data_IF_935764539628
#
_entry.id   IF_935764539628
#
_cell.length_a   1.000
_cell.length_b   1.000
_cell.length_c   1.000
_cell.angle_alpha   90.00
_cell.angle_beta   90.00
_cell.angle_gamma   90.00
#
_symmetry.space_group_name_H-M   'P 1'
#
loop_
_entity.id
_entity.type
_entity.pdbx_description
1 polymer ?
#
# COMPACT_ATOMS: atom_id res chain seq x y z
N UNK A 1 -33.03 63.19 55.03
CA UNK A 1 -33.30 63.33 53.54
C UNK A 1 -31.85 63.79 53.06
N UNK A 2 -31.78 62.98 51.96
CA UNK A 2 -31.22 63.27 50.20
C UNK A 2 -31.77 61.85 49.73
N UNK A 3 -32.49 61.58 48.28
CA UNK A 3 -32.57 60.16 47.74
C UNK A 3 -31.62 60.14 46.60
N UNK A 4 -30.59 58.92 46.85
CA UNK A 4 -29.79 58.81 45.83
C UNK A 4 -30.44 57.78 44.64
N UNK A 5 -29.96 58.35 43.31
CA UNK A 5 -30.62 58.01 42.57
C UNK A 5 -29.37 56.71 41.83
N UNK A 6 -30.02 55.49 42.05
CA UNK A 6 -29.60 54.67 41.33
C UNK A 6 -29.67 54.44 40.02
N UNK A 7 -28.37 54.18 39.04
CA UNK A 7 -28.19 54.28 37.70
C UNK A 7 -28.01 52.52 37.44
N UNK A 8 -29.38 51.86 36.91
CA UNK A 8 -29.46 50.94 36.41
C UNK A 8 -28.67 51.06 34.81
N UNK A 9 -27.59 50.05 35.04
CA UNK A 9 -26.59 49.85 33.67
C UNK A 9 -27.14 48.53 33.03
N UNK A 10 -27.71 48.63 32.19
CA UNK A 10 -28.50 47.56 31.31
C UNK A 10 -27.14 47.20 30.41
N UNK A 11 -26.62 45.93 30.87
CA UNK A 11 -25.59 45.43 29.83
C UNK A 11 -26.45 44.25 29.30
N UNK A 12 -26.02 44.99 27.26
CA UNK A 12 -27.20 44.10 26.33
C UNK A 12 -25.13 42.89 26.18
N UNK A 13 -26.08 42.03 26.35
CA UNK A 13 -25.39 40.74 26.11
C UNK A 13 -25.53 40.17 24.84
N UNK A 14 -24.59 41.04 23.94
CA UNK A 14 -24.78 40.71 22.22
C UNK A 14 -24.44 39.08 22.32
N UNK A 15 -25.49 38.25 21.88
CA UNK A 15 -25.55 36.56 21.98
C UNK A 15 -25.12 36.49 19.90
N UNK A 16 -23.56 36.36 20.41
CA UNK A 16 -23.39 36.24 19.04
C UNK A 16 -23.71 34.61 19.05
N UNK A 17 -24.12 34.66 18.26
CA UNK A 17 -24.87 32.99 17.31
C UNK A 17 -23.83 32.58 16.60
N UNK A 18 -23.55 31.41 16.44
CA UNK A 18 -22.19 30.86 15.33
C UNK A 18 -22.97 30.67 14.28
N UNK A 19 -22.65 31.67 13.38
CA UNK A 19 -22.94 31.61 11.58
C UNK A 19 -22.20 30.31 11.35
N UNK A 20 -23.61 28.90 11.87
CA UNK A 20 -23.02 27.66 10.88
C UNK A 20 -23.29 27.90 9.51
N UNK A 21 -21.93 27.88 8.98
CA UNK A 21 -21.66 27.92 7.63
C UNK A 21 -21.87 26.87 6.81
N UNK A 22 -23.68 26.82 6.66
CA UNK A 22 -23.77 25.79 5.07
C UNK A 22 -22.32 25.24 4.29
N UNK A 23 -21.32 24.17 5.01
CA UNK A 23 -20.95 23.54 4.22
C UNK A 23 -21.81 22.63 3.44
N UNK A 24 -21.65 23.32 1.80
CA UNK A 24 -22.51 22.15 1.26
C UNK A 24 -21.92 21.14 1.22
N UNK A 25 -23.27 20.26 1.43
CA UNK A 25 -22.38 18.79 1.91
C UNK A 25 -21.65 18.24 0.59
N UNK A 26 -20.05 18.34 1.08
CA UNK A 26 -19.45 17.54 0.31
C UNK A 26 -20.06 16.18 0.33
N UNK A 27 -19.70 15.75 -1.51
CA UNK A 27 -19.88 14.59 -1.89
C UNK A 27 -19.16 13.56 -1.00
N UNK A 28 -19.87 12.65 0.01
CA UNK A 28 -18.83 12.01 1.05
C UNK A 28 -17.90 11.20 -0.08
N UNK A 29 -17.62 11.40 -1.01
CA UNK A 29 -16.16 10.85 -2.07
C UNK A 29 -15.11 11.39 -1.28
N UNK A 30 -13.65 10.26 -0.86
CA UNK A 30 -12.36 10.73 -0.29
C UNK A 30 -11.67 11.48 -1.39
N UNK A 31 -10.89 12.19 -1.50
CA UNK A 31 -10.36 13.47 -2.05
C UNK A 31 -9.03 12.79 -1.55
N UNK A 32 -7.96 12.59 -2.37
CA UNK A 32 -6.51 12.33 -2.30
C UNK A 32 -5.82 13.15 -2.10
N UNK A 33 -4.71 12.96 -1.90
CA UNK A 33 -3.58 14.36 -2.00
C UNK A 33 -3.55 14.74 -2.86
N UNK A 34 -3.20 13.66 -3.82
CA UNK A 34 -2.61 14.67 -5.30
C UNK A 34 -3.88 15.20 -5.62
N UNK A 35 -4.96 15.37 -5.45
CA UNK A 35 -6.05 16.30 -6.06
C UNK A 35 -6.07 17.44 -5.29
N UNK A 36 -5.33 17.74 -4.61
CA UNK A 36 -5.85 18.97 -3.64
C UNK A 36 -4.45 19.83 -3.80
N UNK A 37 -4.40 20.02 -5.58
CA UNK A 37 -3.41 21.37 -5.98
C UNK A 37 -3.21 22.57 -5.19
N UNK A 38 -4.44 23.16 -4.36
CA UNK A 38 -4.33 24.18 -3.98
C UNK A 38 -3.72 24.11 -2.20
N UNK A 39 -3.20 22.90 -2.19
CA UNK A 39 -2.56 22.92 -0.57
C UNK A 39 -1.01 22.70 -1.10
N UNK A 40 -0.70 22.18 -1.89
CA UNK A 40 1.01 21.80 -2.07
C UNK A 40 1.38 22.22 -3.29
N UNK A 41 0.63 23.47 -4.43
CA UNK A 41 1.09 24.40 -5.60
C UNK A 41 1.98 25.32 -5.15
N UNK A 42 1.48 25.97 -3.83
CA UNK A 42 2.19 26.93 -3.32
C UNK A 42 3.41 26.23 -2.71
N UNK A 43 3.07 25.27 -2.13
CA UNK A 43 4.94 24.49 -1.66
C UNK A 43 6.14 24.07 -2.58
N UNK A 44 5.72 24.48 -3.49
CA UNK A 44 6.56 23.75 -4.61
C UNK A 44 6.75 24.82 -5.72
N UNK A 45 6.57 26.32 -5.96
CA UNK A 45 6.20 27.07 -6.68
C UNK A 45 7.63 27.37 -6.52
N UNK A 46 8.18 28.00 -7.97
CA UNK A 46 9.65 27.76 -8.27
C UNK A 46 10.93 27.05 -7.63
N UNK A 47 10.13 26.10 -7.84
CA UNK A 47 11.51 24.80 -6.86
C UNK A 47 11.57 24.14 -8.40
N UNK A 48 12.80 23.61 -8.16
CA UNK A 48 12.69 21.98 -8.96
C UNK A 48 12.52 21.28 -8.46
N UNK A 49 11.13 20.10 -8.95
CA UNK A 49 10.11 18.93 -8.26
C UNK A 49 10.82 17.25 -8.73
N UNK A 50 11.18 16.55 -7.82
CA UNK A 50 11.19 15.37 -8.19
C UNK A 50 10.17 14.66 -7.87
N UNK A 51 9.45 13.70 -8.90
CA UNK A 51 8.62 13.10 -7.86
C UNK A 51 8.80 11.43 -7.70
N UNK A 52 8.63 11.03 -6.49
CA UNK A 52 8.87 9.35 -6.36
C UNK A 52 7.28 8.79 -6.65
N UNK A 53 7.09 7.98 -7.90
CA UNK A 53 5.39 7.57 -8.24
C UNK A 53 5.83 6.57 -9.26
N UNK A 54 4.74 5.65 -9.74
CA UNK A 54 4.75 5.07 -10.52
C UNK A 54 3.37 4.89 -11.56
N UNK A 55 2.84 3.69 -12.15
CA UNK A 55 1.84 3.90 -13.10
C UNK A 55 0.50 3.74 -11.57
N UNK A 56 0.74 3.81 -10.66
CA UNK A 56 -0.69 4.26 -9.21
C UNK A 56 -1.05 5.37 -9.29
N UNK A 57 0.29 6.70 -9.76
CA UNK A 57 0.23 8.25 -9.32
C UNK A 57 -1.23 8.31 -10.81
N UNK A 58 -2.01 8.15 -10.29
CA UNK A 58 -3.13 8.82 -11.26
C UNK A 58 -3.64 9.96 -10.21
N UNK A 59 -4.33 11.13 -10.74
CA UNK A 59 -4.58 12.36 -10.06
C UNK A 59 -5.70 11.51 -9.65
N UNK A 60 -6.45 11.72 -8.35
CA UNK A 60 -7.55 11.13 -7.89
C UNK A 60 -7.94 9.89 -8.16
N UNK A 61 -8.95 9.54 -8.58
CA UNK A 61 -9.28 8.05 -8.98
C UNK A 61 -10.11 7.97 -10.28
N UNK A 62 -9.44 8.59 -11.38
CA UNK A 62 -10.10 9.16 -12.67
C UNK A 62 -9.43 8.33 -13.36
N UNK A 63 -10.37 6.82 -13.55
CA UNK A 63 -10.15 5.96 -14.56
C UNK A 63 -11.08 5.32 -14.84
N UNK A 64 -11.92 5.53 -16.31
CA UNK A 64 -13.19 5.32 -17.21
C UNK A 64 -12.93 4.08 -17.83
N UNK A 65 -14.04 3.72 -17.96
CA UNK A 65 -14.05 2.19 -18.97
C UNK A 65 -14.07 0.99 -17.89
N UNK A 66 -13.49 1.32 -16.59
CA UNK A 66 -13.39 0.00 -15.69
C UNK A 66 -14.86 0.07 -14.77
N UNK A 67 -15.62 -1.45 -14.95
CA UNK A 67 -16.45 -2.26 -14.69
C UNK A 67 -16.17 -1.14 -12.97
N UNK A 68 -15.11 -1.66 -12.32
CA UNK A 68 -14.93 -1.36 -11.14
C UNK A 68 -14.60 0.28 -10.79
N UNK A 69 -14.59 0.60 -11.83
CA UNK A 69 -14.69 2.58 -11.45
C UNK A 69 -15.99 2.85 -11.32
N UNK A 70 -16.72 2.30 -12.60
CA UNK A 70 -17.97 2.49 -12.53
C UNK A 70 -19.11 2.26 -11.26
N UNK A 71 -18.86 1.68 -10.62
CA UNK A 71 -19.21 1.17 -9.27
C UNK A 71 -18.69 1.89 -8.14
N UNK A 72 -17.89 2.06 -8.09
CA UNK A 72 -16.91 2.59 -7.19
C UNK A 72 -17.02 4.52 -7.43
N UNK A 73 -17.23 4.90 -8.14
CA UNK A 73 -17.76 6.52 -8.49
C UNK A 73 -18.91 6.58 -8.22
N UNK A 74 -20.10 5.92 -8.37
CA UNK A 74 -21.34 5.33 -7.94
C UNK A 74 -21.15 5.55 -6.32
N UNK A 75 -20.21 4.80 -5.44
CA UNK A 75 -20.33 4.75 -3.93
C UNK A 75 -19.23 5.38 -3.69
N UNK A 76 -19.01 6.91 -4.32
CA UNK A 76 -18.00 7.94 -3.51
C UNK A 76 -16.50 7.74 -3.67
N UNK A 77 -15.67 5.81 -3.92
CA UNK A 77 -14.74 5.34 -3.74
C UNK A 77 -14.34 5.10 -2.97
N UNK A 78 -15.50 4.56 -1.53
CA UNK A 78 -15.02 3.55 -0.98
C UNK A 78 -16.34 2.91 -0.61
N UNK A 79 -16.80 2.33 0.40
CA UNK A 79 -17.81 1.41 0.74
C UNK A 79 -17.81 0.82 2.27
N UNK A 80 -18.28 0.99 2.79
CA UNK A 80 -18.81 0.29 4.25
C UNK A 80 -19.16 -1.05 4.23
N UNK A 81 -18.15 -1.79 4.90
CA UNK A 81 -18.69 -3.38 4.42
C UNK A 81 -20.08 -3.47 5.56
N UNK A 82 -20.54 -2.83 6.56
CA UNK A 82 -21.70 -2.66 7.12
C UNK A 82 -22.87 -2.44 6.33
N UNK A 83 -22.57 -1.76 4.83
CA UNK A 83 -24.20 -1.75 4.20
C UNK A 83 -24.09 -2.93 2.88
N UNK A 84 -23.05 -3.90 3.26
CA UNK A 84 -23.41 -5.24 2.65
C UNK A 84 -23.38 -5.11 1.26
N UNK A 85 -22.99 -3.46 1.10
CA UNK A 85 -22.89 -2.94 -0.68
C UNK A 85 -22.69 -4.41 -1.68
N UNK A 86 -23.44 -5.48 -2.27
CA UNK A 86 -23.11 -6.57 -3.28
C UNK A 86 -22.20 -5.84 -4.32
N UNK A 87 -22.68 -5.09 -5.38
CA UNK A 87 -22.35 -4.51 -6.66
C UNK A 87 -20.91 -4.26 -5.64
N UNK A 88 -20.50 -3.81 -4.76
CA UNK A 88 -18.73 -3.19 -4.56
C UNK A 88 -18.04 -4.98 -4.59
N UNK A 89 -18.47 -5.63 -3.75
CA UNK A 89 -18.01 -6.77 -3.35
C UNK A 89 -17.86 -7.36 -4.49
N UNK A 90 -18.50 -7.68 -5.91
CA UNK A 90 -18.39 -7.95 -6.86
C UNK A 90 -17.46 -7.54 -7.49
N UNK A 91 -17.56 -6.13 -7.70
CA UNK A 91 -16.69 -5.38 -8.58
C UNK A 91 -15.00 -5.44 -7.94
N UNK A 92 -15.24 -5.74 -6.39
CA UNK A 92 -13.55 -6.10 -6.11
C UNK A 92 -12.95 -7.21 -6.23
N UNK A 93 -13.95 -8.57 -6.80
CA UNK A 93 -13.67 -9.45 -6.83
C UNK A 93 -13.17 -9.49 -8.43
N UNK A 94 -13.44 -8.61 -9.29
CA UNK A 94 -13.09 -8.56 -10.85
C UNK A 94 -11.68 -7.72 -10.96
N UNK A 95 -11.21 -8.05 -12.37
CA UNK A 95 -9.55 -7.02 -12.71
C UNK A 95 -10.32 -5.97 -12.96
N UNK A 96 -9.13 -5.16 -12.10
CA UNK A 96 -9.17 -3.61 -11.98
C UNK A 96 -9.29 -2.90 -13.67
N UNK A 97 -8.92 -3.63 -14.66
CA UNK A 97 -8.81 -3.21 -15.95
C UNK A 97 -9.91 -3.87 -16.99
N UNK A 98 -10.68 -4.53 -16.29
CA UNK A 98 -11.84 -4.66 -17.59
C UNK A 98 -12.66 -3.84 -17.44
N UNK A 99 -13.23 -3.67 -19.09
CA UNK A 99 -13.85 -2.92 -19.27
C UNK A 99 -15.36 -3.16 -19.11
N UNK A 100 -16.75 -1.80 -18.61
CA UNK A 100 -17.69 -2.28 -18.29
C UNK A 100 -18.86 -2.42 -19.96
N UNK A 101 -18.19 -1.94 -20.57
CA UNK A 101 -18.99 -2.01 -22.10
C UNK A 101 -17.87 -3.19 -23.03
N UNK A 102 -18.02 -4.22 -23.23
CA UNK A 102 -17.69 -5.29 -24.41
C UNK A 102 -17.12 -4.96 -25.42
N UNK A 103 -15.69 -4.60 -25.62
CA UNK A 103 -15.10 -4.14 -26.64
C UNK A 103 -14.62 -2.72 -26.03
N UNK A 104 -15.37 -2.00 -25.02
CA UNK A 104 -14.98 -0.50 -24.70
C UNK A 104 -13.04 -0.51 -24.33
N UNK A 105 -12.98 0.70 -24.36
CA UNK A 105 -11.71 0.83 -24.56
C UNK A 105 -11.39 1.84 -22.82
N UNK A 106 -10.55 1.01 -22.09
CA UNK A 106 -10.39 1.80 -20.80
C UNK A 106 -9.47 3.13 -20.79
N UNK A 107 -9.82 4.03 -20.15
CA UNK A 107 -9.15 5.25 -20.38
C UNK A 107 -8.37 5.88 -19.37
N UNK A 108 -7.24 5.81 -18.69
CA UNK A 108 -6.74 6.42 -17.83
C UNK A 108 -7.06 8.01 -17.46
N UNK A 109 -6.79 7.84 -16.47
CA UNK A 109 -6.79 9.53 -15.53
C UNK A 109 -5.59 10.44 -15.82
N UNK A 110 -5.24 11.39 -15.68
CA UNK A 110 -3.77 12.26 -15.98
C UNK A 110 -2.93 11.47 -14.52
N UNK A 111 -1.61 11.44 -15.42
CA UNK A 111 -0.50 11.13 -14.35
C UNK A 111 -0.12 11.99 -13.36
N UNK A 112 -0.01 12.05 -12.48
CA UNK A 112 0.20 12.97 -11.84
C UNK A 112 1.48 14.26 -11.92
N UNK A 113 2.55 13.21 -13.20
CA UNK A 113 4.04 14.03 -14.24
C UNK A 113 3.47 14.54 -14.88
N UNK A 114 2.16 14.27 -15.49
CA UNK A 114 1.38 15.54 -16.48
C UNK A 114 0.93 16.58 -16.18
N UNK A 115 0.15 16.12 -14.93
CA UNK A 115 -0.74 16.78 -14.32
C UNK A 115 -0.02 18.30 -13.83
N UNK A 116 1.49 17.92 -13.68
CA UNK A 116 2.17 19.06 -12.65
C UNK A 116 3.03 19.53 -14.23
N UNK A 117 3.19 19.08 -15.19
CA UNK A 117 3.60 19.92 -16.40
C UNK A 117 2.86 20.69 -16.79
N UNK A 118 1.55 20.46 -17.28
CA UNK A 118 0.53 21.23 -17.68
C UNK A 118 0.25 22.25 -16.69
N UNK A 119 0.52 22.46 -15.37
CA UNK A 119 0.52 23.28 -14.44
C UNK A 119 1.66 24.15 -14.46
N UNK A 120 2.55 24.04 -15.49
CA UNK A 120 3.66 25.01 -15.21
C UNK A 120 5.06 24.75 -14.15
N UNK A 121 4.77 23.82 -13.29
CA UNK A 121 5.50 22.98 -12.66
C UNK A 121 7.06 22.24 -13.21
N UNK A 122 8.36 22.78 -12.73
CA UNK A 122 9.64 22.49 -12.86
C UNK A 122 9.94 21.03 -12.86
N UNK A 123 8.89 20.09 -13.49
CA UNK A 123 9.36 18.86 -12.82
C UNK A 123 10.91 17.88 -13.63
N UNK A 124 11.60 17.99 -13.05
CA UNK A 124 13.40 17.90 -13.35
C UNK A 124 13.93 16.37 -13.41
N UNK A 125 13.16 15.72 -12.38
CA UNK A 125 13.48 13.81 -12.11
C UNK A 125 12.39 13.07 -11.72
N UNK A 126 12.48 11.88 -12.14
CA UNK A 126 11.68 10.95 -11.54
C UNK A 126 12.07 9.28 -10.97
N UNK A 127 12.12 9.51 -9.70
CA UNK A 127 12.28 7.91 -8.83
C UNK A 127 11.07 6.88 -9.04
N UNK A 128 11.30 5.68 -9.16
CA UNK A 128 10.90 5.04 -9.33
C UNK A 128 11.10 3.41 -9.00
N UNK A 129 10.03 2.78 -7.86
CA UNK A 129 9.98 1.86 -7.21
C UNK A 129 10.28 0.83 -8.12
N UNK A 130 10.52 -0.36 -7.46
CA UNK A 130 10.50 -1.86 -8.49
C UNK A 130 9.16 -2.10 -9.26
N UNK A 131 9.20 -2.19 -10.30
CA UNK A 131 8.45 -2.37 -11.52
C UNK A 131 8.22 -1.49 -12.43
N UNK A 132 9.28 -0.38 -12.06
CA UNK A 132 9.69 0.49 -12.89
C UNK A 132 8.43 1.76 -13.03
N UNK A 133 8.52 2.58 -13.68
CA UNK A 133 7.50 3.98 -13.48
C UNK A 133 6.51 3.46 -14.38
N UNK A 134 5.92 3.23 -15.42
CA UNK A 134 4.77 2.75 -16.02
C UNK A 134 4.85 0.86 -15.81
N UNK A 135 5.04 0.57 -14.61
CA UNK A 135 4.89 -0.70 -13.93
C UNK A 135 4.82 -1.84 -14.85
N UNK A 136 5.79 -2.08 -15.95
CA UNK A 136 6.06 -2.70 -17.07
C UNK A 136 7.29 -3.79 -16.61
N UNK A 137 7.86 -3.71 -15.43
CA UNK A 137 9.06 -3.98 -15.32
C UNK A 137 9.15 -5.65 -14.47
N UNK A 138 10.01 -6.55 -13.93
CA UNK A 138 9.60 -7.45 -13.09
C UNK A 138 10.04 -7.23 -11.95
N UNK A 139 9.62 -8.16 -10.98
CA UNK A 139 9.93 -8.40 -9.37
C UNK A 139 11.39 -8.39 -9.61
N UNK A 140 12.37 -7.57 -8.38
CA UNK A 140 13.28 -7.47 -8.76
C UNK A 140 14.38 -7.13 -9.95
N UNK A 141 13.83 -6.76 -10.76
CA UNK A 141 14.68 -6.29 -12.10
C UNK A 141 14.79 -4.81 -11.89
N UNK A 142 16.50 -4.77 -12.52
CA UNK A 142 16.97 -3.48 -12.14
C UNK A 142 16.66 -2.04 -12.73
N UNK A 143 15.77 -1.09 -12.47
CA UNK A 143 15.23 -0.30 -13.58
C UNK A 143 16.77 1.20 -13.80
N UNK A 144 17.62 0.57 -14.87
CA UNK A 144 18.43 1.91 -15.80
C UNK A 144 17.73 3.35 -15.27
N UNK A 145 18.27 4.16 -14.99
CA UNK A 145 18.39 5.61 -15.40
C UNK A 145 18.14 5.39 -16.97
N UNK A 146 16.92 5.95 -17.15
CA UNK A 146 16.26 6.36 -18.66
C UNK A 146 15.22 7.80 -18.64
N UNK A 147 14.78 8.20 -19.94
CA UNK A 147 13.96 9.12 -20.03
C UNK A 147 12.47 8.31 -20.46
N UNK A 148 11.49 9.26 -19.69
CA UNK A 148 10.06 8.71 -19.70
C UNK A 148 9.74 8.92 -21.31
N UNK A 149 9.44 8.74 -22.41
CA UNK A 149 9.35 8.78 -23.49
C UNK A 149 7.73 9.94 -24.04
N UNK A 150 7.07 9.63 -22.64
CA UNK A 150 6.25 10.35 -23.06
C UNK A 150 5.94 12.52 -22.50
N UNK A 151 7.03 12.21 -21.59
CA UNK A 151 7.26 13.77 -21.05
C UNK A 151 8.37 14.43 -21.06
N UNK A 152 9.66 13.42 -21.61
CA UNK A 152 10.76 13.76 -21.37
C UNK A 152 11.53 13.97 -20.04
N UNK A 153 10.97 13.74 -18.52
CA UNK A 153 11.65 13.84 -17.74
C UNK A 153 12.60 12.47 -17.45
N UNK A 154 13.49 13.01 -16.65
CA UNK A 154 14.78 11.73 -16.45
C UNK A 154 14.04 11.03 -15.02
N UNK A 155 14.14 9.82 -15.55
CA UNK A 155 13.89 8.54 -14.68
C UNK A 155 15.11 8.08 -13.78
N UNK A 156 15.40 8.57 -12.77
CA UNK A 156 16.80 7.91 -12.03
C UNK A 156 16.40 6.88 -11.32
N UNK A 157 17.48 5.65 -11.28
CA UNK A 157 17.63 4.53 -10.79
C UNK A 157 18.00 5.02 -9.34
N UNK A 158 17.62 4.30 -8.43
CA UNK A 158 17.90 4.13 -6.89
C UNK A 158 19.24 3.24 -6.28
N UNK A 159 19.32 2.24 -7.78
CA UNK A 159 20.57 1.67 -7.16
C UNK A 159 21.68 1.69 -7.84
N UNK A 160 22.22 2.80 -8.32
CA UNK A 160 23.48 3.42 -8.98
C UNK A 160 24.88 2.97 -7.86
N UNK A 161 24.31 3.26 -6.96
CA UNK A 161 25.44 3.64 -6.09
C UNK A 161 25.93 2.19 -4.84
N UNK A 162 24.78 1.21 -5.26
CA UNK A 162 25.09 -0.07 -4.52
C UNK A 162 24.63 0.16 -3.11
N UNK A 163 24.00 1.03 -2.82
CA UNK A 163 23.61 1.71 -1.22
C UNK A 163 22.45 1.47 -1.17
N UNK A 164 21.22 1.40 -1.93
CA UNK A 164 20.14 1.86 -2.17
C UNK A 164 19.45 3.71 -1.76
N UNK A 165 20.54 4.26 -2.21
CA UNK A 165 20.21 5.74 -1.72
C UNK A 165 20.65 6.34 -3.43
N UNK A 166 20.20 7.37 -3.95
CA UNK A 166 20.06 7.71 -4.85
C UNK A 166 21.67 9.06 -5.22
N UNK A 167 22.49 8.76 -5.70
CA UNK A 167 23.58 9.56 -5.70
C UNK A 167 23.35 11.42 -5.44
N UNK A 168 24.93 11.71 -5.40
CA UNK A 168 24.98 13.53 -5.02
C UNK A 168 24.21 13.79 -6.19
N UNK A 169 24.58 13.27 -7.50
CA UNK A 169 24.23 13.83 -8.80
C UNK A 169 22.78 14.15 -9.06
N UNK A 170 22.15 12.96 -8.44
CA UNK A 170 20.31 12.61 -8.62
C UNK A 170 20.13 13.61 -7.74
N UNK A 171 20.40 14.05 -6.52
CA UNK A 171 19.96 14.84 -5.46
C UNK A 171 19.97 15.97 -6.02
N UNK A 172 21.34 16.69 -6.84
CA UNK A 172 21.22 17.65 -6.99
C UNK A 172 20.55 18.38 -8.35
N UNK A 173 19.62 17.53 -8.93
CA UNK A 173 18.90 18.05 -10.01
C UNK A 173 17.04 18.72 -9.48
N UNK A 174 17.14 18.29 -8.18
CA UNK A 174 15.88 19.12 -7.34
C UNK A 174 15.84 19.76 -6.57
N UNK A 175 15.16 20.18 -5.81
CA UNK A 175 14.75 21.38 -4.52
C UNK A 175 13.86 20.29 -3.20
N UNK A 176 13.09 19.50 -4.05
CA UNK A 176 11.36 19.31 -3.57
C UNK A 176 11.45 17.92 -4.24
N UNK A 177 10.90 16.97 -3.28
CA UNK A 177 10.86 15.81 -3.46
C UNK A 177 9.00 15.43 -3.33
N UNK A 178 8.27 14.98 -4.49
CA UNK A 178 7.13 14.95 -4.18
C UNK A 178 6.93 13.08 -4.45
N UNK A 179 6.14 12.46 -2.85
CA UNK A 179 5.25 11.37 -3.27
C UNK A 179 4.28 10.95 -3.53
N UNK A 180 4.03 10.61 -4.53
CA UNK A 180 2.62 9.81 -4.85
C UNK A 180 2.28 8.53 -5.69
N UNK A 181 2.25 7.99 -4.43
CA UNK A 181 2.89 6.05 -4.97
C UNK A 181 1.25 5.40 -3.87
N UNK A 182 0.78 4.30 -4.35
CA UNK A 182 0.31 3.58 -4.06
C UNK A 182 0.61 2.46 -3.20
N UNK A 183 0.60 2.57 -1.87
CA UNK A 183 1.12 1.50 -1.13
C UNK A 183 -0.07 0.12 -0.86
N UNK A 184 -0.16 -0.76 -0.30
CA UNK A 184 -1.14 -1.93 0.34
C UNK A 184 -0.87 -2.02 1.52
N UNK A 185 -0.38 -1.42 2.40
CA UNK A 185 -0.32 -1.86 3.97
C UNK A 185 0.38 -2.50 4.19
N UNK A 186 1.39 -3.46 3.83
CA UNK A 186 1.86 -4.67 4.50
C UNK A 186 3.72 -4.45 4.15
N UNK A 187 4.11 -4.88 5.30
CA UNK A 187 5.96 -4.71 5.24
C UNK A 187 6.39 -5.55 4.48
N UNK A 188 6.32 -6.26 4.14
CA UNK A 188 7.04 -6.84 2.69
C UNK A 188 6.60 -6.38 1.16
N UNK A 189 5.71 -5.77 1.13
CA UNK A 189 5.15 -4.43 -0.03
C UNK A 189 6.49 -2.95 0.00
N UNK A 190 6.80 -3.31 -0.89
CA UNK A 190 8.44 -2.63 -0.47
C UNK A 190 8.33 -0.85 -1.05
N UNK A 191 7.37 -0.24 -1.39
CA UNK A 191 7.04 1.16 -1.77
C UNK A 191 7.89 1.84 -0.21
N UNK A 192 7.34 1.59 0.54
CA UNK A 192 7.58 2.00 2.05
C UNK A 192 9.20 1.95 2.12
N UNK A 193 9.67 0.94 1.86
CA UNK A 193 11.14 1.02 1.80
C UNK A 193 12.15 2.10 1.28
N UNK A 194 11.59 1.93 0.13
CA UNK A 194 12.25 2.91 -1.07
C UNK A 194 11.73 4.39 -0.65
N UNK A 195 10.75 4.69 0.04
CA UNK A 195 10.36 6.04 0.61
C UNK A 195 11.32 6.32 1.91
N UNK A 196 11.82 5.70 2.57
CA UNK A 196 12.48 5.72 3.61
C UNK A 196 14.41 6.03 3.06
N UNK A 197 14.29 5.06 2.04
CA UNK A 197 15.30 5.79 1.68
C UNK A 197 15.70 6.94 0.90
N UNK A 198 14.38 7.28 0.39
CA UNK A 198 14.29 8.80 -0.22
C UNK A 198 14.25 9.74 0.96
N UNK A 199 13.82 9.38 1.90
CA UNK A 199 13.61 10.30 3.37
C UNK A 199 14.92 10.22 3.87
N UNK A 200 15.94 9.23 4.19
CA UNK A 200 17.40 9.14 4.83
C UNK A 200 18.01 10.19 3.61
N UNK A 201 17.77 10.05 2.02
CA UNK A 201 18.64 11.08 1.33
C UNK A 201 18.27 12.77 1.57
N UNK A 202 17.39 12.99 1.21
CA UNK A 202 16.38 14.66 1.59
C UNK A 202 17.06 15.14 3.03
N UNK A 203 17.37 14.28 3.99
CA UNK A 203 17.57 14.29 5.47
C UNK A 203 18.91 14.97 5.14
N UNK A 204 19.70 13.88 4.28
CA UNK A 204 21.28 14.27 4.17
C UNK A 204 21.75 15.33 2.97
N UNK A 205 21.44 15.44 2.39
CA UNK A 205 20.98 16.47 1.56
C UNK A 205 20.14 18.20 1.44
N UNK A 206 19.60 18.09 2.72
CA UNK A 206 18.84 19.34 3.02
C UNK A 206 17.75 19.45 1.91
N UNK A 207 17.20 18.45 1.32
CA UNK A 207 15.51 18.78 0.80
C UNK A 207 14.32 18.14 1.74
N UNK A 208 13.32 19.11 1.12
CA UNK A 208 12.25 18.71 1.25
C UNK A 208 11.35 17.53 0.57
N UNK A 209 10.60 16.63 1.85
CA UNK A 209 9.49 15.71 0.97
C UNK A 209 8.39 16.25 1.58
N UNK A 210 7.49 16.05 0.32
CA UNK A 210 6.34 16.45 0.63
C UNK A 210 5.13 14.85 -0.03
N UNK A 211 4.51 14.29 1.02
CA UNK A 211 3.92 13.13 0.82
C UNK A 211 2.34 13.19 0.03
N UNK A 212 2.12 13.35 -1.05
CA UNK A 212 0.95 13.54 -1.54
C UNK A 212 -0.48 12.10 -0.78
N UNK A 213 -0.91 12.19 0.12
CA UNK A 213 -1.22 10.69 0.74
C UNK A 213 -2.36 10.07 0.10
N UNK A 214 -2.35 8.78 0.17
CA UNK A 214 -3.37 8.27 -0.68
C UNK A 214 -3.90 6.64 0.70
N UNK A 215 -5.04 6.25 0.43
CA UNK A 215 -5.98 5.36 1.74
C UNK A 215 -4.72 4.16 1.57
N UNK A 216 -5.04 3.45 2.57
CA UNK A 216 -4.38 2.03 2.69
C UNK A 216 -5.38 0.98 2.97
N UNK A 217 -5.50 0.08 1.52
CA UNK A 217 -6.54 -0.75 1.41
C UNK A 217 -6.63 -1.60 2.41
N UNK A 218 -5.65 -1.99 3.31
CA UNK A 218 -5.86 -2.66 4.56
C UNK A 218 -5.82 -2.14 5.58
N UNK A 219 -6.09 -0.39 5.55
CA UNK A 219 -5.91 0.40 6.84
C UNK A 219 -7.09 0.51 7.90
N UNK A 220 -7.80 -1.12 8.01
CA UNK A 220 -8.72 -1.10 9.10
C UNK A 220 -8.23 -2.26 9.78
N UNK A 221 -7.07 -2.67 10.07
CA UNK A 221 -6.30 -3.84 10.81
C UNK A 221 -5.14 -3.47 11.09
N UNK A 222 -4.39 -4.19 11.83
CA UNK A 222 -2.79 -4.20 12.32
C UNK A 222 -3.06 -5.87 12.93
N UNK A 223 -2.11 -6.18 12.14
CA UNK A 223 -1.61 -7.64 12.25
C UNK A 223 -0.36 -8.09 12.20
N UNK A 224 0.46 -9.72 12.37
CA UNK A 224 1.40 -10.12 12.18
C UNK A 224 2.43 -9.55 13.72
N UNK A 225 3.38 -10.32 13.52
CA UNK A 225 4.45 -9.97 14.46
C UNK A 225 5.40 -8.53 14.27
N UNK A 226 5.63 -7.54 14.93
CA UNK A 226 6.67 -6.76 14.52
C UNK A 226 8.13 -7.35 14.05
N UNK A 227 8.61 -6.59 13.19
CA UNK A 227 9.73 -7.34 12.56
C UNK A 227 10.71 -7.31 13.92
N UNK A 228 11.83 -8.43 13.92
CA UNK A 228 12.76 -8.36 14.77
C UNK A 228 13.69 -8.30 13.63
N UNK A 229 14.62 -6.98 14.26
CA UNK A 229 15.50 -6.60 13.53
C UNK A 229 17.02 -7.09 13.00
N UNK A 230 16.47 -8.35 13.33
CA UNK A 230 17.60 -9.68 12.90
C UNK A 230 17.21 -10.45 11.66
N UNK A 231 15.85 -9.86 11.41
CA UNK A 231 15.49 -10.44 9.84
C UNK A 231 15.18 -9.07 9.12
N UNK A 232 16.06 -8.13 9.18
CA UNK A 232 16.00 -6.77 8.49
C UNK A 232 16.20 -6.84 7.32
N UNK A 233 15.89 -6.99 6.11
CA UNK A 233 15.81 -7.29 4.71
C UNK A 233 15.52 -6.26 3.74
N UNK A 234 15.30 -6.42 2.35
CA UNK A 234 14.69 -5.92 1.45
C UNK A 234 13.35 -5.80 1.47
N UNK A 235 12.93 -6.78 2.08
CA UNK A 235 11.30 -7.23 1.89
C UNK A 235 10.81 -7.14 3.78
N UNK A 236 11.76 -6.19 4.67
CA UNK A 236 11.31 -5.93 6.46
C UNK A 236 12.34 -5.25 6.28
N UNK A 237 12.44 -3.61 6.59
CA UNK A 237 13.11 -2.46 6.69
C UNK A 237 12.71 -1.80 7.90
N UNK A 238 11.58 -1.84 8.74
CA UNK A 238 11.61 -1.28 9.97
C UNK A 238 10.83 -2.06 11.17
N UNK A 239 11.13 -2.10 12.56
CA UNK A 239 10.44 -2.27 13.24
C UNK A 239 8.42 -2.32 13.37
N UNK A 240 8.14 -2.48 12.79
CA UNK A 240 6.81 -2.83 12.27
C UNK A 240 5.91 -3.95 11.98
N UNK A 241 4.65 -4.07 12.47
CA UNK A 241 3.87 -5.46 12.07
C UNK A 241 3.55 -5.33 10.84
N UNK A 242 3.17 -6.88 10.33
CA UNK A 242 3.31 -7.17 9.04
C UNK A 242 2.15 -6.17 8.40
N UNK A 243 1.04 -6.20 8.91
CA UNK A 243 0.02 -5.46 8.36
C UNK A 243 0.04 -4.17 9.30
N UNK A 244 0.63 -3.05 8.53
CA UNK A 244 1.16 -1.54 9.89
C UNK A 244 -0.51 -0.94 9.97
N UNK A 245 -1.55 -1.06 9.58
CA UNK A 245 -2.82 -0.62 9.35
C UNK A 245 -2.54 1.15 9.18
N UNK A 246 -1.38 1.51 8.29
CA UNK A 246 -0.75 3.32 8.78
C UNK A 246 -0.84 3.02 7.09
N UNK A 247 -1.42 4.83 6.28
CA UNK A 247 -0.97 5.25 5.16
C UNK A 247 0.35 5.23 4.99
N UNK A 248 1.11 5.70 3.60
CA UNK A 248 2.44 6.27 3.34
C UNK A 248 2.50 7.56 3.97
N UNK A 249 1.92 8.48 4.25
CA UNK A 249 1.67 9.80 4.96
C UNK A 249 2.22 9.43 6.16
N UNK A 250 1.21 8.39 7.12
CA UNK A 250 1.37 8.67 8.62
C UNK A 250 2.78 7.74 8.76
N UNK A 251 3.23 7.02 7.86
CA UNK A 251 4.64 6.11 8.13
C UNK A 251 5.59 6.56 8.27
N UNK A 252 5.38 8.05 6.85
CA UNK A 252 6.85 8.49 6.67
C UNK A 252 6.58 9.18 8.25
N UNK A 253 5.89 10.13 8.61
CA UNK A 253 5.54 10.93 10.15
C UNK A 253 6.00 10.01 11.07
N UNK A 254 5.97 8.58 10.96
CA UNK A 254 6.22 7.55 11.91
C UNK A 254 7.79 7.45 11.86
N UNK A 255 8.36 7.39 10.92
CA UNK A 255 10.10 7.46 10.53
C UNK A 255 10.67 8.35 11.06
N UNK A 256 10.40 9.91 10.49
CA UNK A 256 10.96 10.86 11.70
C UNK A 256 10.32 10.78 12.78
N UNK A 257 9.42 10.54 13.15
CA UNK A 257 9.41 10.69 14.95
C UNK A 257 10.31 9.29 15.85
N UNK A 258 9.99 8.23 15.57
CA UNK A 258 10.61 7.20 16.03
C UNK A 258 12.35 7.42 16.14
N UNK A 259 12.75 8.35 14.48
CA UNK A 259 14.45 8.60 14.51
C UNK A 259 15.05 7.53 13.44
N UNK A 260 13.93 6.78 13.12
CA UNK A 260 14.54 5.71 12.06
C UNK A 260 15.29 6.12 11.04
N UNK A 261 15.64 6.84 10.68
CA UNK A 261 16.52 7.82 9.59
C UNK A 261 18.06 7.41 10.50
N UNK A 262 18.71 6.92 9.35
CA UNK A 262 20.21 6.62 9.94
C UNK A 262 21.11 7.69 10.74
N UNK A 263 21.62 7.78 11.56
CA UNK A 263 22.61 9.40 11.93
C UNK A 263 22.01 10.46 12.82
N UNK A 264 20.84 10.05 12.93
CA UNK A 264 20.22 10.76 14.00
C UNK A 264 18.66 12.03 13.36
N UNK A 265 18.84 11.76 11.90
CA UNK A 265 18.74 12.34 10.71
C UNK A 265 16.95 12.91 10.96
N UNK A 266 16.59 13.79 10.68
CA UNK A 266 15.11 14.52 9.94
C UNK A 266 15.07 15.08 9.25
N UNK A 267 14.31 14.14 8.09
CA UNK A 267 13.49 14.71 7.28
C UNK A 267 12.88 15.73 7.51
N UNK A 268 13.07 17.26 6.47
CA UNK A 268 12.02 17.54 6.26
C UNK A 268 10.79 17.57 5.42
N UNK A 269 10.20 17.14 6.35
CA UNK A 269 8.70 16.67 5.66
C UNK A 269 7.29 16.91 5.78
N UNK A 270 6.53 17.03 5.10
CA UNK A 270 4.82 17.35 4.96
C UNK A 270 4.18 16.73 4.74
N UNK A 271 3.14 15.78 4.78
CA UNK A 271 2.11 14.82 4.31
C UNK A 271 0.57 16.18 3.70
N UNK A 272 0.26 15.78 2.80
CA UNK A 272 -1.04 16.54 2.41
C UNK A 272 -2.06 15.20 2.52
N UNK A 273 -2.81 15.22 3.66
CA UNK A 273 -3.64 14.10 4.10
C UNK A 273 -5.01 13.94 3.16
N UNK A 274 -5.54 12.81 2.60
CA UNK A 274 -6.66 12.33 2.58
C UNK A 274 -8.04 13.18 3.26
N UNK A 275 -9.09 13.65 2.38
CA UNK A 275 -10.25 13.87 2.80
C UNK A 275 -11.10 13.06 2.85
N UNK A 276 -11.80 13.20 3.77
CA UNK A 276 -12.92 12.33 4.12
C UNK A 276 -13.20 11.24 4.03
N UNK A 277 -11.51 10.11 4.22
CA UNK A 277 -11.44 9.24 4.62
C UNK A 277 -10.80 9.23 6.02
N UNK A 278 -11.56 7.73 6.71
CA UNK A 278 -11.60 7.18 7.64
C UNK A 278 -10.49 5.67 7.84
N UNK A 279 -10.38 5.16 8.73
CA UNK A 279 -9.24 4.35 8.53
C UNK A 279 -10.38 2.76 8.65
N UNK A 280 -11.30 3.01 9.17
CA UNK A 280 -12.37 1.28 9.07
C UNK A 280 -13.23 1.92 7.19
N UNK A 281 -13.00 2.13 6.93
CA UNK A 281 -13.32 1.91 5.37
C UNK A 281 -12.78 1.34 4.66
N UNK A 282 -13.31 0.21 3.52
CA UNK A 282 -12.77 -0.64 2.60
C UNK A 282 -12.31 0.47 1.10
N UNK A 283 -11.26 0.43 1.14
CA UNK A 283 -10.94 1.82 -0.18
C UNK A 283 -10.77 0.60 -0.86
N UNK A 284 -11.06 0.79 -2.06
CA UNK A 284 -11.03 -0.12 -3.82
C UNK A 284 -9.94 0.96 -4.22
N UNK A 285 -8.79 0.02 -4.94
CA UNK A 285 -8.26 0.83 -5.76
C UNK A 285 -8.69 0.53 -7.15
N UNK A 286 -8.61 1.41 -8.19
CA UNK A 286 -9.37 1.61 -9.49
C UNK A 286 -8.20 1.13 -10.42
N UNK A 287 -6.25 0.90 -10.28
CA UNK A 287 -5.59 0.41 -10.66
C UNK A 287 -4.76 -0.75 -10.03
N UNK A 288 -3.98 -1.94 -10.44
CA UNK A 288 -2.75 -2.58 -9.92
C UNK A 288 -1.97 -1.99 -9.03
N UNK A 289 -1.70 -2.57 -8.06
CA UNK A 289 -0.39 -1.83 -7.26
C UNK A 289 0.38 -2.03 -8.22
N UNK A 290 0.37 -3.20 -8.62
CA UNK A 290 1.55 -4.12 -8.87
C UNK A 290 0.79 -5.29 -10.50
N UNK A 291 1.81 -5.57 -11.05
CA UNK A 291 1.70 -6.49 -11.71
C UNK A 291 0.95 -7.77 -11.38
N UNK A 292 1.49 -8.50 -9.90
CA UNK A 292 0.96 -9.50 -9.71
C UNK A 292 -0.17 -9.34 -8.32
N UNK A 293 -1.09 -8.55 -8.39
CA UNK A 293 -2.02 -7.66 -7.34
C UNK A 293 -3.30 -7.57 -8.69
N UNK A 294 -4.11 -8.02 -9.10
CA UNK A 294 -4.40 -7.49 -10.62
C UNK A 294 -6.43 -7.48 -9.95
N UNK A 295 -6.29 -7.84 -8.76
CA UNK A 295 -7.79 -6.96 -8.09
C UNK A 295 -7.90 -6.79 -6.93
N UNK A 296 -8.86 -6.29 -6.54
CA UNK A 296 -9.22 -6.23 -4.98
C UNK A 296 -8.89 -7.67 -3.84
N UNK A 297 -9.49 -8.68 -4.66
CA UNK A 297 -8.87 -9.82 -3.58
C UNK A 297 -7.80 -10.44 -3.58
N UNK A 298 -6.94 -10.01 -4.69
CA UNK A 298 -5.81 -10.20 -3.93
C UNK A 298 -4.88 -9.54 -3.25
N UNK A 299 -5.13 -8.13 -3.30
CA UNK A 299 -4.57 -7.40 -2.06
C UNK A 299 -5.01 -7.77 -1.03
N UNK A 300 -6.08 -8.22 -0.66
CA UNK A 300 -6.85 -8.55 0.83
C UNK A 300 -5.88 -9.81 1.39
N UNK A 301 -5.78 -10.92 0.47
CA UNK A 301 -5.12 -12.04 0.05
C UNK A 301 -4.27 -11.97 0.52
N UNK A 302 -3.11 -10.87 0.12
CA UNK A 302 -1.38 -10.98 -0.42
C UNK A 302 -1.58 -11.24 1.26
N UNK A 303 -1.82 -10.78 2.35
CA UNK A 303 -1.22 -10.52 3.95
C UNK A 303 -1.18 -12.13 4.18
N UNK A 304 -1.54 -12.58 3.87
CA UNK A 304 -1.70 -14.26 4.01
C UNK A 304 -0.74 -15.39 3.05
N UNK A 305 -1.08 -15.06 1.52
CA UNK A 305 -0.43 -15.77 0.71
C UNK A 305 1.39 -15.64 0.08
N UNK A 306 1.11 -14.14 0.45
CA UNK A 306 2.98 -13.90 0.07
C UNK A 306 3.69 -14.61 0.85
N UNK A 307 3.43 -15.69 2.25
CA UNK A 307 4.15 -16.10 2.90
C UNK A 307 4.45 -17.49 1.92
N UNK A 308 4.17 -18.21 1.24
CA UNK A 308 4.18 -18.72 -0.13
C UNK A 308 5.51 -18.60 -0.84
N UNK A 309 5.72 -17.70 -0.64
CA UNK A 309 7.06 -17.17 -1.71
C UNK A 309 8.65 -17.66 -0.89
N UNK A 310 8.03 -17.53 0.45
CA UNK A 310 9.17 -18.57 1.83
C UNK A 310 9.42 -19.78 1.65
N UNK A 311 8.22 -20.48 0.83
CA UNK A 311 7.95 -22.00 0.98
C UNK A 311 8.67 -22.62 -0.61
N UNK A 312 8.30 -24.13 -0.99
CA UNK A 312 8.04 -24.70 -2.07
C UNK A 312 6.78 -24.42 -2.26
N UNK A 313 5.76 -24.48 -2.03
CA UNK A 313 5.09 -24.19 -2.91
C UNK A 313 4.35 -22.93 -3.11
N UNK A 314 3.45 -22.47 -4.47
CA UNK A 314 3.41 -21.25 -5.15
C UNK A 314 2.20 -20.32 -4.86
N UNK A 315 2.23 -19.32 -5.05
CA UNK A 315 1.06 -18.27 -4.80
C UNK A 315 0.74 -18.20 -5.68
N UNK A 316 0.70 -19.08 -7.25
CA UNK A 316 0.32 -18.94 -8.23
C UNK A 316 0.78 -17.71 -9.24
N UNK A 317 2.03 -17.32 -9.18
CA UNK A 317 2.55 -16.40 -10.23
C UNK A 317 2.76 -16.94 -11.37
N UNK A 318 2.50 -16.14 -12.04
CA UNK A 318 3.07 -16.86 -13.71
C UNK A 318 1.48 -17.04 -14.29
N UNK A 319 -0.11 -16.70 -13.31
CA UNK A 319 -1.05 -16.67 -13.85
C UNK A 319 -2.31 -16.03 -13.91
N UNK A 320 -3.30 -15.22 -14.29
CA UNK A 320 -4.13 -14.01 -13.91
C UNK A 320 -4.38 -14.19 -12.43
N UNK A 321 -4.48 -14.81 -11.74
CA UNK A 321 -4.93 -15.22 -9.64
C UNK A 321 -3.80 -15.60 -9.29
N UNK A 322 -2.67 -14.58 -9.72
CA UNK A 322 -1.75 -14.56 -8.35
C UNK A 322 -1.94 -13.55 -7.27
N UNK A 323 -1.53 -14.82 -6.19
CA UNK A 323 -2.03 -14.85 -4.55
C UNK A 323 -3.44 -14.77 -4.41
N UNK A 324 -4.08 -15.62 -5.24
CA UNK A 324 -5.68 -15.78 -4.99
C UNK A 324 -5.80 -17.41 -5.25
N UNK A 325 -4.63 -18.07 -5.35
CA UNK A 325 -4.58 -19.45 -4.98
C UNK A 325 -3.27 -19.90 -4.57
N UNK A 326 -3.27 -20.57 -3.93
CA UNK A 326 -1.68 -21.78 -4.17
C UNK A 326 -1.66 -22.94 -4.17
N UNK A 327 -0.56 -23.57 -4.39
CA UNK A 327 -0.27 -24.83 -4.81
C UNK A 327 1.22 -25.10 -4.92
N UNK A 328 1.09 -26.83 -5.25
CA UNK A 328 2.61 -27.25 -5.72
C UNK A 328 2.06 -28.49 -6.44
N UNK A 329 3.65 -29.30 -7.66
CA UNK A 329 2.77 -30.36 -8.48
C UNK A 329 2.88 -31.01 -7.44
N UNK A 330 3.28 -31.63 -6.45
CA UNK A 330 3.35 -33.05 -5.49
C UNK A 330 1.81 -33.27 -4.23
N UNK A 331 0.74 -31.79 -4.42
CA UNK A 331 -0.41 -32.06 -3.55
C UNK A 331 -1.18 -33.02 -4.58
N UNK A 332 -1.75 -33.98 -3.80
CA UNK A 332 -2.49 -34.66 -3.91
C UNK A 332 -3.83 -34.36 -4.76
N UNK A 333 -4.05 -34.17 -5.72
CA UNK A 333 -5.05 -33.94 -7.16
C UNK A 333 -6.70 -34.62 -5.86
N UNK A 334 -6.63 -35.58 -5.36
CA UNK A 334 -7.58 -36.20 -4.99
C UNK A 334 -8.37 -34.76 -3.42
N UNK A 335 -7.73 -34.33 -2.83
CA UNK A 335 -8.17 -34.06 -2.47
C UNK A 335 -7.29 -32.04 -2.23
N UNK A 336 -6.81 -31.87 -3.27
CA UNK A 336 -6.39 -30.32 -4.04
C UNK A 336 -6.95 -30.28 -4.87
N UNK A 337 -8.41 -30.01 -5.04
CA UNK A 337 -9.27 -30.02 -6.04
C UNK A 337 -8.84 -28.95 -7.26
N UNK A 338 -8.34 -28.27 -7.05
CA UNK A 338 -8.06 -27.30 -8.22
C UNK A 338 -6.83 -27.04 -8.76
N UNK A 339 -6.59 -27.17 -10.46
CA UNK A 339 -5.46 -27.67 -10.87
C UNK A 339 -5.00 -26.31 -11.87
N UNK A 340 -3.79 -25.82 -11.42
CA UNK A 340 -3.18 -24.12 -12.86
C UNK A 340 -2.29 -24.96 -13.04
N UNK A 341 -1.52 -24.27 -14.27
CA UNK A 341 -0.42 -24.44 -14.22
C UNK A 341 0.16 -23.14 -15.00
N UNK A 342 1.73 -22.58 -13.96
CA UNK A 342 1.78 -21.26 -14.31
C UNK A 342 2.63 -20.49 -15.90
N UNK A 343 2.43 -20.15 -15.93
CA UNK A 343 3.05 -19.45 -17.59
C UNK A 343 4.60 -18.62 -17.29
N UNK A 344 5.13 -18.32 -18.10
CA UNK A 344 5.72 -16.91 -18.80
C UNK A 344 4.41 -16.09 -19.12
N UNK A 345 4.44 -14.18 -17.91
CA UNK A 345 3.45 -13.66 -18.41
C UNK A 345 4.75 -12.44 -18.01
N UNK A 346 3.86 -11.50 -18.64
CA UNK A 346 4.19 -9.99 -17.83
C UNK A 346 3.89 -9.76 -16.35
N UNK A 347 5.18 -9.40 -16.01
CA UNK A 347 5.01 -9.49 -14.40
C UNK A 347 5.47 -10.59 -13.63
N UNK A 348 5.55 -11.92 -14.33
CA UNK A 348 6.01 -12.97 -13.69
C UNK A 348 6.97 -14.26 -14.80
N UNK A 349 7.92 -13.66 -15.67
CA UNK A 349 8.74 -13.75 -16.36
C UNK A 349 9.51 -15.34 -16.77
N UNK A 350 9.50 -15.63 -15.32
CA UNK A 350 10.46 -17.04 -14.83
C UNK A 350 9.51 -17.39 -13.12
N UNK A 351 8.26 -17.81 -14.09
CA UNK A 351 7.28 -18.33 -12.52
C UNK A 351 7.81 -19.74 -11.93
N UNK A 352 7.42 -20.19 -10.26
CA UNK A 352 7.94 -21.07 -10.11
C UNK A 352 7.22 -22.36 -11.06
N UNK A 353 7.30 -23.28 -11.07
CA UNK A 353 6.89 -24.23 -11.61
C UNK A 353 6.05 -24.23 -13.12
N UNK A 354 6.97 -22.86 -13.59
CA UNK A 354 6.49 -22.77 -15.19
C UNK A 354 6.26 -24.07 -15.75
N UNK A 355 5.09 -24.12 -16.29
CA UNK A 355 4.96 -25.27 -17.82
C UNK A 355 4.55 -26.56 -17.22
N UNK A 356 4.41 -26.58 -15.38
CA UNK A 356 4.06 -27.58 -14.87
C UNK A 356 2.70 -27.58 -14.05
N UNK A 357 2.05 -29.05 -14.03
CA UNK A 357 0.72 -28.71 -13.43
C UNK A 357 0.88 -28.25 -11.58
N UNK A 358 0.23 -27.62 -11.16
CA UNK A 358 0.11 -27.86 -9.66
C UNK A 358 -1.25 -28.06 -9.31
N UNK A 359 -1.68 -28.70 -8.04
CA UNK A 359 -2.55 -28.82 -7.52
C UNK A 359 -2.79 -27.63 -6.27
N UNK A 360 -4.03 -27.28 -5.92
CA UNK A 360 -4.04 -26.63 -4.64
C UNK A 360 -5.12 -26.05 -4.35
N UNK A 361 -5.55 -24.81 -3.53
CA UNK A 361 -7.45 -24.34 -3.25
C UNK A 361 -6.97 -22.67 -4.08
N UNK A 362 -8.18 -23.15 -4.10
CA UNK A 362 -8.53 -21.73 -5.43
C UNK A 362 -9.62 -20.79 -4.02
N UNK A 363 -8.95 -19.60 -3.54
CA UNK A 363 -9.22 -18.95 -2.39
C UNK A 363 -10.01 -17.61 -3.16
N UNK A 364 -10.55 -17.69 -4.41
CA UNK A 364 -11.52 -16.61 -5.37
C UNK A 364 -12.58 -16.99 -4.66
N UNK A 365 -12.84 -17.99 -4.37
CA UNK A 365 -14.84 -18.43 -3.72
C UNK A 365 -14.37 -17.72 -2.44
N UNK A 366 -13.78 -17.10 -1.46
CA UNK A 366 -14.39 -16.97 0.13
C UNK A 366 -14.94 -15.85 -0.20
N UNK A 367 -15.12 -15.61 0.38
CA UNK A 367 -16.22 -14.12 0.93
C UNK A 367 -15.24 -13.03 1.04
N UNK A 368 -15.35 -11.88 1.06
CA UNK A 368 -14.74 -10.90 1.26
C UNK A 368 -14.44 -10.69 2.69
N UNK A 369 -15.79 -10.48 3.24
CA UNK A 369 -15.83 -11.05 4.69
C UNK A 369 -15.22 -11.86 5.50
N UNK A 370 -15.17 -12.51 4.98
CA UNK A 370 -14.27 -13.87 5.64
C UNK A 370 -12.86 -13.95 5.51
N UNK A 371 -12.26 -13.09 4.73
CA UNK A 371 -10.95 -12.41 4.10
C UNK A 371 -10.42 -11.60 5.50
N UNK A 372 -11.36 -10.64 5.31
CA UNK A 372 -11.63 -9.35 6.74
C UNK A 372 -11.09 -9.76 7.95
N UNK A 373 -12.14 -11.07 8.33
CA UNK A 373 -12.17 -11.17 9.52
C UNK A 373 -10.81 -11.96 10.12
N UNK A 374 -11.06 -12.94 9.12
CA UNK A 374 -9.36 -13.87 9.59
C UNK A 374 -8.04 -13.06 9.22
N UNK A 375 -7.59 -11.94 8.66
CA UNK A 375 -7.02 -11.16 8.82
C UNK A 375 -5.56 -12.19 7.90
N UNK A 376 -4.49 -12.45 8.71
CA UNK A 376 -3.44 -12.82 8.24
C UNK A 376 -3.96 -14.47 8.39
N UNK A 377 -4.43 -15.46 7.81
CA UNK A 377 -4.78 -16.41 7.69
C UNK A 377 -3.56 -17.72 7.27
N UNK A 378 -2.82 -18.10 8.09
CA UNK A 378 -1.52 -19.03 8.06
C UNK A 378 -2.28 -20.17 7.83
N UNK A 379 -3.56 -20.40 7.97
CA UNK A 379 -4.12 -21.67 7.97
C UNK A 379 -3.82 -22.45 6.58
N UNK A 380 -3.41 -21.34 5.12
CA UNK A 380 -3.26 -21.90 3.87
C UNK A 380 -1.69 -22.10 3.84
N UNK A 381 -0.82 -21.47 5.04
CA UNK A 381 0.55 -22.12 4.82
C UNK A 381 0.70 -23.79 5.39
N UNK A 382 0.17 -23.57 6.63
CA UNK A 382 -0.35 -24.96 7.35
C UNK A 382 -0.87 -26.11 6.83
N UNK A 383 -2.09 -25.81 5.88
CA UNK A 383 -2.81 -26.74 4.87
C UNK A 383 -1.83 -27.59 4.04
N UNK A 384 -0.96 -26.45 3.25
CA UNK A 384 -0.05 -27.10 2.16
C UNK A 384 1.50 -27.88 2.94
N UNK A 385 1.80 -27.09 3.75
CA UNK A 385 3.02 -27.97 4.69
C UNK A 385 1.84 -29.46 4.85
N UNK A 386 0.64 -29.63 5.69
CA UNK A 386 0.53 -30.87 5.96
C UNK A 386 0.05 -31.70 5.02
N UNK A 387 -0.02 -31.51 3.79
CA UNK A 387 -0.54 -32.05 2.55
C UNK A 387 1.01 -32.51 1.64
N UNK A 388 2.26 -31.66 1.78
CA UNK A 388 3.42 -31.83 1.02
C UNK A 388 4.51 -33.58 1.76
N UNK A 389 3.28 -33.16 3.47
CA UNK A 389 4.37 -33.56 4.64
C UNK A 389 5.95 -33.68 3.90
N UNK A 390 6.62 -32.63 3.80
CA UNK A 390 7.79 -32.78 4.12
C UNK A 390 8.83 -32.20 4.46
N UNK A 391 8.01 -31.69 6.11
CA UNK A 391 9.01 -31.36 6.85
C UNK A 391 9.43 -29.94 7.00
N UNK A 392 10.98 -29.93 7.48
CA UNK A 392 11.60 -28.41 7.33
C UNK A 392 12.05 -27.90 5.92
N UNK A 393 12.26 -29.23 4.96
CA UNK A 393 12.07 -28.50 3.35
C UNK A 393 11.04 -27.55 2.38
N UNK A 394 9.84 -28.13 3.45
CA UNK A 394 8.74 -27.06 3.12
C UNK A 394 9.45 -26.14 3.25
N UNK A 395 10.33 -24.69 4.11
CA UNK A 395 10.39 -23.72 3.98
C UNK A 395 11.59 -23.30 2.72
N UNK A 396 12.16 -24.76 1.99
CA UNK A 396 13.82 -23.94 1.20
C UNK A 396 14.35 -24.07 2.08
N UNK A 397 15.63 -23.89 1.09
CA UNK A 397 17.18 -23.97 1.88
C UNK A 397 17.61 -22.71 2.65
N UNK A 398 16.61 -21.32 2.25
CA UNK A 398 17.10 -20.25 2.52
C UNK A 398 16.33 -19.58 3.68
N UNK A 399 16.18 -18.40 4.28
CA UNK A 399 15.69 -18.08 5.35
C UNK A 399 14.28 -16.87 5.34
N UNK A 400 13.94 -17.31 3.72
CA UNK A 400 13.01 -16.14 3.07
C UNK A 400 11.96 -16.19 3.69
N UNK A 401 11.05 -17.11 4.25
CA UNK A 401 10.16 -17.44 5.36
C UNK A 401 10.03 -16.30 6.30
N UNK A 402 11.10 -16.67 6.89
CA UNK A 402 11.50 -16.22 8.00
C UNK A 402 11.44 -14.30 8.05
N UNK A 403 12.23 -14.31 6.84
CA UNK A 403 12.03 -12.74 6.43
C UNK A 403 10.58 -12.42 6.04
N UNK A 404 9.76 -12.80 5.63
CA UNK A 404 8.24 -12.33 5.22
C UNK A 404 7.79 -12.14 6.56
N UNK A 405 7.63 -13.38 7.37
CA UNK A 405 6.97 -13.48 8.87
C UNK A 405 7.60 -12.40 10.06
N UNK A 406 9.02 -11.75 9.84
CA UNK A 406 9.69 -10.84 10.37
C UNK A 406 9.90 -11.45 11.73
N UNK A 407 10.05 -13.14 11.98
CA UNK A 407 10.14 -13.90 13.51
C UNK A 407 10.78 -15.29 13.23
N UNK A 408 11.74 -15.83 14.28
CA UNK A 408 11.29 -17.36 13.53
C UNK A 408 10.69 -17.96 13.95
N UNK A 409 10.14 -17.77 15.32
CA UNK A 409 9.47 -18.76 15.61
C UNK A 409 8.16 -19.04 14.86
N UNK A 410 7.85 -18.58 13.85
CA UNK A 410 6.65 -18.75 13.27
C UNK A 410 6.56 -19.85 12.19
N UNK A 411 8.00 -20.17 11.97
CA UNK A 411 8.04 -21.17 10.85
C UNK A 411 8.68 -22.44 12.09
N UNK A 412 9.27 -22.58 13.69
CA UNK A 412 9.53 -23.05 14.65
C UNK A 412 7.89 -23.92 14.84
N UNK A 413 6.88 -23.13 15.33
CA UNK A 413 5.42 -23.25 15.71
C UNK A 413 5.34 -24.07 14.64
N UNK A 414 4.95 -23.71 13.16
CA UNK A 414 4.27 -24.79 11.97
C UNK A 414 5.07 -26.23 12.07
N UNK A 415 6.39 -26.13 12.44
CA UNK A 415 7.45 -27.32 12.49
C UNK A 415 6.91 -28.38 13.61
N UNK A 416 6.83 -27.65 14.58
CA UNK A 416 6.20 -28.29 16.27
C UNK A 416 4.38 -28.80 16.02
N UNK A 417 3.59 -28.38 14.53
CA UNK A 417 2.59 -28.42 14.51
C UNK A 417 1.77 -27.79 15.28
N UNK A 418 2.17 -26.16 15.44
CA UNK A 418 0.96 -25.40 16.06
C UNK A 418 -0.17 -25.21 14.93
N UNK A 419 -1.11 -24.55 15.25
CA UNK A 419 -2.43 -24.57 14.23
C UNK A 419 -2.19 -22.78 14.04
N UNK A 420 -2.83 -22.07 13.01
CA UNK A 420 -2.93 -20.80 13.00
C UNK A 420 -3.33 -20.05 13.95
N UNK A 421 -4.18 -19.96 15.25
CA UNK A 421 -4.76 -19.11 15.93
C UNK A 421 -3.59 -19.18 16.95
N UNK A 422 -2.84 -20.30 17.77
CA UNK A 422 -2.01 -20.06 18.40
C UNK A 422 -0.63 -19.67 17.94
N UNK A 423 -0.65 -19.11 16.85
CA UNK A 423 0.49 -18.61 16.26
C UNK A 423 0.29 -16.97 16.34
N UNK A 424 -1.27 -16.77 16.34
CA UNK A 424 -1.49 -15.74 15.82
C UNK A 424 -1.89 -14.93 17.68
N UNK A 425 -2.16 -16.00 17.97
CA UNK A 425 -1.93 -15.65 19.81
C UNK A 425 -0.41 -15.10 20.06
N UNK A 426 0.73 -15.59 19.74
CA UNK A 426 1.96 -15.22 19.99
C UNK A 426 1.95 -14.42 19.24
N UNK A 427 2.10 -13.52 18.41
CA UNK A 427 2.04 -12.46 18.24
C UNK A 427 1.00 -10.91 18.61
N UNK A 428 -0.16 -11.40 19.26
CA UNK A 428 -1.39 -10.20 19.98
C UNK A 428 -0.14 -9.38 20.27
N UNK A 429 0.76 -9.28 21.78
CA UNK A 429 1.41 -8.79 22.19
C UNK A 429 1.91 -7.50 21.36
N UNK A 430 2.52 -7.82 20.32
CA UNK A 430 3.13 -7.02 19.44
C UNK A 430 1.69 -6.27 18.40
N UNK A 431 1.15 -6.37 18.30
CA UNK A 431 0.17 -5.76 17.29
C UNK A 431 -0.30 -5.01 18.86
N UNK A 432 -0.70 -5.30 19.57
CA UNK A 432 -1.19 -4.55 20.68
C UNK A 432 0.11 -2.64 20.90
N UNK A 433 1.21 -3.22 21.08
CA UNK A 433 2.27 -2.56 21.26
C UNK A 433 3.03 -1.70 19.97
N UNK A 434 1.67 -2.16 19.28
CA UNK A 434 2.48 -1.56 17.86
C UNK A 434 1.57 -0.36 17.55
N UNK A 435 0.13 -0.57 18.40
CA UNK A 435 -0.82 0.16 18.36
C UNK A 435 -1.03 0.86 18.99
N UNK A 436 -0.08 1.12 20.19
CA UNK A 436 0.24 2.10 21.08
C UNK A 436 1.57 3.30 20.42
N UNK A 437 2.05 2.87 20.24
CA UNK A 437 3.53 3.41 19.55
C UNK A 437 3.27 4.15 17.90
N UNK A 438 2.16 3.31 17.10
CA UNK A 438 1.84 3.93 15.89
C UNK A 438 1.01 5.45 15.88
N UNK A 439 -0.22 5.47 17.37
CA UNK A 439 -1.17 6.62 17.59
C UNK A 439 -0.63 7.67 17.14
N UNK A 440 0.32 8.63 17.96
CA UNK A 440 1.04 10.02 17.66
C UNK A 440 1.32 10.40 16.14
N UNK A 441 1.23 9.49 15.24
CA UNK A 441 1.17 9.38 13.47
C UNK A 441 0.15 9.27 13.11
N UNK A 442 -0.87 8.77 13.44
CA UNK A 442 -2.22 8.73 12.89
C UNK A 442 -2.86 10.12 12.46
N UNK A 443 -3.00 10.19 11.18
CA UNK A 443 -4.24 11.28 10.75
C UNK A 443 -4.93 11.35 10.36
N UNK A 444 -5.77 10.07 10.42
CA UNK A 444 -7.20 9.68 9.73
C UNK A 444 -7.79 8.89 11.53
N UNK A 445 -9.05 9.39 11.60
CA UNK A 445 -10.02 8.52 12.72
C UNK A 445 -10.23 7.08 12.62
N UNK A 446 -10.50 6.39 13.65
CA UNK A 446 -10.39 4.63 13.17
C UNK A 446 -12.05 4.80 12.61
N UNK A 447 -13.03 5.78 12.97
CA UNK A 447 -14.54 5.68 11.96
C UNK A 447 -14.84 6.82 11.81
#
# INVERSE_FOLDING_TARGET
MIKGFGKTVILAAAILLPVAGLRAKDSGRIILGDEQFGEYLPLIEGKRVAIFSNQTGIVGDKVSGSRLHDVISEYGGCFDPADNCRELQEAAMIQFLEPSTPGGKIEYGQHIVDALLEKGVNVTAIFSPEHGFRGTADAGEHVNSSVDEQTGVEILSLYETGTHLPSAESMDKFDILLVDIQDVGLRYYTYYITMHHLMEACARYGKKMIVLDRPNPNGFYVDGAILDMRYKSGIGWLPICTVHGMTLGELALMINGEGWIDGDLKCELEVIPCRNYTRGMRYCLILPPSPNLKDMKSVYLYSSTCYFEGTVATPARGTDFAFEVFGHPDLDASEYGFSFTPRSIPGAKHPRYQDRECHGRDLRLMPLEQIWEEKIALRHVIDAYRGLQMGEPFFGSNNHFELLAGQGYVREMILDGADADSIAARWAADVEAFKELRKPYLLYPED
#
